data_IF_763031014692
#
_entry.id   IF_763031014692
#
_cell.length_a   1.000
_cell.length_b   1.000
_cell.length_c   1.000
_cell.angle_alpha   90.00
_cell.angle_beta   90.00
_cell.angle_gamma   90.00
#
_symmetry.space_group_name_H-M   'P 1'
#
loop_
_entity.id
_entity.type
_entity.pdbx_description
1 polymer ?
#
# COMPACT_ATOMS: atom_id res chain seq x y z
N UNK A 1 8.17 15.52 -16.21
CA UNK A 1 9.15 14.34 -15.66
C UNK A 1 9.43 14.92 -14.05
N UNK A 2 8.90 15.90 -13.67
CA UNK A 2 9.39 15.64 -12.08
C UNK A 2 8.50 14.61 -11.10
N UNK A 3 7.23 15.03 -11.46
CA UNK A 3 6.24 14.64 -10.67
C UNK A 3 5.83 12.95 -10.89
N UNK A 4 6.09 12.41 -11.88
CA UNK A 4 5.88 11.06 -12.26
C UNK A 4 7.27 10.47 -11.62
N UNK A 5 8.21 11.21 -11.48
CA UNK A 5 9.51 10.37 -11.00
C UNK A 5 9.32 10.27 -9.14
N UNK A 6 8.47 11.37 -8.75
CA UNK A 6 8.12 11.51 -7.77
C UNK A 6 7.10 10.26 -7.14
N UNK A 7 6.15 10.25 -8.07
CA UNK A 7 5.20 9.40 -7.73
C UNK A 7 5.30 7.66 -7.73
N UNK A 8 6.51 7.70 -9.12
CA UNK A 8 7.20 6.25 -8.48
C UNK A 8 7.70 5.87 -7.91
N UNK A 9 8.44 6.63 -6.89
CA UNK A 9 9.12 6.34 -5.48
C UNK A 9 8.40 6.62 -4.96
N UNK A 10 7.01 6.93 -4.69
CA UNK A 10 6.38 7.12 -3.92
C UNK A 10 5.50 5.32 -3.37
N UNK A 11 5.20 5.46 -4.51
CA UNK A 11 4.62 3.91 -4.99
C UNK A 11 5.40 2.98 -4.54
N UNK A 12 6.83 2.80 -4.87
CA UNK A 12 7.73 1.64 -4.56
C UNK A 12 8.12 1.90 -3.24
N UNK A 13 7.78 3.31 -2.66
CA UNK A 13 8.14 3.18 -0.89
C UNK A 13 6.93 2.76 -0.29
N UNK A 14 5.63 3.14 -1.02
CA UNK A 14 4.08 2.59 0.00
C UNK A 14 4.54 0.82 -0.59
N UNK A 15 4.71 0.31 -1.25
CA UNK A 15 4.66 -0.90 -1.50
C UNK A 15 5.53 -1.53 -0.19
N UNK A 16 7.14 -0.85 -0.31
CA UNK A 16 8.20 -1.21 0.67
C UNK A 16 7.35 -1.43 1.85
N UNK A 17 6.91 -0.21 2.45
CA UNK A 17 6.22 -0.15 4.02
C UNK A 17 5.21 -1.11 4.18
N UNK A 18 4.31 -1.30 3.68
CA UNK A 18 3.35 -2.45 3.77
C UNK A 18 3.24 -3.67 4.19
N UNK A 19 5.10 -3.90 3.93
CA UNK A 19 5.58 -5.24 4.20
C UNK A 19 6.02 -5.31 5.83
N UNK A 20 6.34 -4.12 6.26
CA UNK A 20 6.72 -4.25 7.51
C UNK A 20 5.31 -3.68 8.43
N UNK A 21 5.12 -4.59 9.87
CA UNK A 21 4.44 -4.18 10.65
C UNK A 21 4.97 -3.76 12.05
N UNK A 22 4.94 -2.38 12.62
CA UNK A 22 4.88 -2.38 13.60
C UNK A 22 4.68 -3.29 14.71
N UNK A 23 6.09 -3.32 15.71
CA UNK A 23 5.82 -3.81 16.57
C UNK A 23 4.76 -3.70 17.83
N UNK A 24 4.53 -2.39 17.93
CA UNK A 24 3.59 -1.95 18.40
C UNK A 24 2.26 -2.27 17.76
N UNK A 25 1.65 -2.94 17.06
CA UNK A 25 0.71 -3.26 16.67
C UNK A 25 0.46 -4.80 16.81
N UNK A 26 1.30 -5.43 17.22
CA UNK A 26 1.02 -6.83 17.50
C UNK A 26 0.62 -7.14 18.96
N UNK A 27 -0.28 -7.95 19.09
CA UNK A 27 -1.26 -8.09 20.14
C UNK A 27 -0.22 -9.23 21.23
N UNK A 28 0.31 -10.27 20.66
CA UNK A 28 1.16 -11.49 20.85
C UNK A 28 2.86 -11.41 20.14
N UNK A 29 3.68 -11.17 21.28
CA UNK A 29 5.62 -10.98 20.69
C UNK A 29 6.08 -12.26 21.45
N UNK A 30 6.98 -12.89 21.15
CA UNK A 30 7.40 -12.59 19.70
C UNK A 30 6.30 -13.31 18.22
N UNK A 31 6.78 -12.34 17.31
CA UNK A 31 5.52 -12.68 16.06
C UNK A 31 6.37 -14.16 15.50
N UNK A 32 5.46 -14.86 14.99
CA UNK A 32 6.24 -16.38 14.57
C UNK A 32 6.25 -16.28 13.26
N UNK A 33 7.48 -17.38 12.02
CA UNK A 33 7.68 -17.21 11.30
C UNK A 33 6.46 -17.49 10.15
N UNK A 34 5.40 -18.44 10.78
CA UNK A 34 3.91 -18.64 9.71
C UNK A 34 2.92 -17.91 10.10
N UNK A 35 3.05 -17.29 11.02
CA UNK A 35 1.49 -16.00 11.67
C UNK A 35 1.81 -15.06 10.14
N UNK A 36 0.51 -14.60 9.85
CA UNK A 36 0.01 -13.76 8.82
C UNK A 36 -0.41 -12.99 9.79
N UNK A 37 -0.18 -11.24 9.68
CA UNK A 37 -1.51 -10.26 9.95
C UNK A 37 -2.36 -10.27 10.02
N UNK A 38 -3.36 -10.04 10.60
CA UNK A 38 -4.72 -9.63 10.52
C UNK A 38 -5.00 -8.89 9.77
N UNK A 39 -6.32 -8.81 9.08
CA UNK A 39 -6.51 -7.51 8.27
C UNK A 39 -6.50 -5.96 9.45
N UNK A 40 -5.39 -4.76 9.40
CA UNK A 40 -5.83 -3.56 9.70
C UNK A 40 -6.72 -2.82 10.03
N UNK A 41 -7.32 -1.97 10.47
CA UNK A 41 -8.06 -1.06 10.58
C UNK A 41 -7.76 -0.13 11.31
N UNK A 42 -7.18 1.30 10.98
CA UNK A 42 -6.76 2.13 11.53
C UNK A 42 -7.71 3.16 12.63
N UNK A 43 -6.92 3.97 12.95
CA UNK A 43 -8.21 4.84 13.97
C UNK A 43 -8.67 5.81 12.84
N UNK A 44 -8.37 6.24 11.58
CA UNK A 44 -9.08 6.84 10.35
C UNK A 44 -9.29 5.85 9.05
N UNK A 45 -10.20 6.32 8.02
CA UNK A 45 -10.12 6.06 6.63
C UNK A 45 -8.62 5.84 5.81
N UNK A 46 -8.01 7.17 6.30
CA UNK A 46 -6.43 7.40 5.88
C UNK A 46 -6.00 6.36 5.84
N UNK A 47 -5.63 5.91 7.38
CA UNK A 47 -5.16 5.06 8.00
C UNK A 47 -5.29 3.73 7.21
N UNK A 48 -6.18 3.37 7.22
CA UNK A 48 -6.83 2.58 6.60
C UNK A 48 -6.25 2.32 5.46
N UNK A 49 -6.33 3.09 4.65
CA UNK A 49 -6.14 3.12 3.00
C UNK A 49 -4.26 2.94 3.00
N UNK A 50 -3.99 3.99 3.72
CA UNK A 50 -2.27 3.78 3.80
C UNK A 50 -2.16 2.02 4.35
N UNK A 51 -2.58 1.94 5.10
CA UNK A 51 -2.18 0.30 5.48
C UNK A 51 -3.21 -0.70 3.99
N UNK A 52 -3.40 -0.11 3.33
CA UNK A 52 -4.09 -1.17 2.21
C UNK A 52 -2.59 -2.18 1.62
N UNK A 53 -3.56 -3.17 0.62
CA UNK A 53 -2.16 -4.24 0.15
C UNK A 53 -2.64 -3.54 -1.27
N UNK A 54 -3.58 -3.29 -1.88
CA UNK A 54 -3.93 -2.89 -2.92
C UNK A 54 -2.70 -1.97 -4.12
N UNK A 55 -2.90 -2.15 -4.99
CA UNK A 55 -1.75 -1.19 -6.31
C UNK A 55 -2.57 -0.29 -6.40
N UNK A 56 -3.81 0.04 -6.75
CA UNK A 56 -5.00 0.64 -6.86
C UNK A 56 -5.30 1.67 -6.00
N UNK A 57 -5.38 1.46 -4.34
CA UNK A 57 -5.23 2.34 -3.57
C UNK A 57 -3.60 3.37 -3.36
N UNK A 58 -2.88 2.82 -3.04
CA UNK A 58 -1.76 3.39 -3.28
C UNK A 58 -1.57 4.27 -4.46
N UNK A 59 -2.22 4.18 -5.57
CA UNK A 59 -2.29 5.33 -6.62
C UNK A 59 -3.39 6.08 -6.29
N UNK A 60 -4.24 6.01 -5.19
CA UNK A 60 -5.05 7.37 -5.32
C UNK A 60 -4.50 8.36 -4.29
N UNK A 61 -3.75 7.34 -3.02
CA UNK A 61 -2.84 8.03 -2.13
C UNK A 61 -2.24 9.53 -3.09
N UNK A 62 -1.52 8.55 -3.87
CA UNK A 62 -0.44 9.45 -4.90
C UNK A 62 -1.60 10.48 -5.54
N UNK A 63 -2.26 10.04 -6.40
CA UNK A 63 -3.10 11.31 -6.37
C UNK A 63 -3.85 12.74 -5.47
N UNK A 64 -4.24 11.88 -4.23
CA UNK A 64 -4.02 12.54 -3.15
C UNK A 64 -2.55 13.61 -3.07
N UNK A 65 -1.47 13.38 -3.00
CA UNK A 65 -0.68 14.46 -2.74
C UNK A 65 0.17 14.91 -3.85
N UNK A 66 -0.03 14.53 -5.21
CA UNK A 66 0.99 14.69 -6.37
C UNK A 66 -0.40 15.43 -7.50
N UNK A 67 -1.73 15.21 -7.06
CA UNK A 67 -2.68 15.40 -8.30
C UNK A 67 -3.18 14.25 -9.14
N UNK A 68 -3.69 14.29 -10.18
CA UNK A 68 -4.17 13.25 -10.86
C UNK A 68 -3.46 12.73 -11.91
N UNK A 69 -3.04 11.08 -11.99
CA UNK A 69 -2.94 10.55 -12.69
C UNK A 69 -2.76 10.48 -13.91
N UNK A 70 -2.14 10.47 -15.31
CA UNK A 70 -2.50 9.72 -16.28
C UNK A 70 -3.68 9.14 -16.66
N UNK A 71 -4.37 9.15 -17.58
CA UNK A 71 -5.67 8.10 -18.32
C UNK A 71 -5.00 6.88 -18.82
N UNK A 72 -5.00 5.97 -17.96
CA UNK A 72 -4.69 4.49 -18.26
C UNK A 72 -3.21 4.12 -17.37
N UNK A 73 -2.96 4.87 -16.31
CA UNK A 73 -1.81 4.88 -15.55
C UNK A 73 -2.22 3.46 -14.67
N UNK A 74 -0.99 2.34 -14.80
CA UNK A 74 -0.92 1.44 -14.04
C UNK A 74 0.06 1.16 -12.80
N UNK A 75 0.05 0.68 -11.55
CA UNK A 75 1.29 0.50 -11.31
C UNK A 75 1.24 -1.12 -10.55
N UNK A 76 2.67 -1.83 -10.92
CA UNK A 76 2.63 -2.72 -10.50
C UNK A 76 3.91 -3.23 -9.83
N UNK A 77 4.06 -3.70 -8.65
CA UNK A 77 5.47 -3.55 -7.49
C UNK A 77 6.04 -4.56 -8.22
N UNK A 78 7.61 -3.98 -7.85
CA UNK A 78 8.57 -5.00 -8.17
C UNK A 78 8.61 -6.09 -7.51
N UNK A 79 8.61 -6.55 -6.16
CA UNK A 79 8.93 -6.94 -5.39
C UNK A 79 7.11 -7.65 -5.15
N UNK A 80 6.60 -9.06 -5.23
CA UNK A 80 5.44 -9.40 -5.16
C UNK A 80 4.96 -9.02 -3.69
N UNK A 81 5.08 -7.84 -3.26
CA UNK A 81 4.34 -7.28 -1.94
C UNK A 81 2.95 -8.12 -1.99
N UNK A 82 2.43 -9.01 -1.04
CA UNK A 82 0.94 -9.88 -1.35
C UNK A 82 -0.20 -9.33 -1.53
N UNK A 83 0.07 -7.83 -2.33
CA UNK A 83 -1.01 -7.09 -2.66
C UNK A 83 -2.05 -8.10 -3.81
N UNK A 84 -3.40 -7.67 -3.83
CA UNK A 84 -4.31 -8.47 -3.82
C UNK A 84 -4.43 -7.11 -4.86
N UNK A 85 -4.40 -7.63 -6.71
CA UNK A 85 -5.20 -6.51 -7.10
C UNK A 85 -6.57 -6.92 -7.24
N UNK A 86 -7.59 -6.05 -6.63
CA UNK A 86 -8.84 -6.00 -6.76
C UNK A 86 -9.02 -5.36 -7.74
N UNK A 87 -8.32 -6.05 -9.03
CA UNK A 87 -9.09 -5.67 -10.34
C UNK A 87 -9.72 -6.88 -10.79
N UNK A 88 -10.89 -7.28 -10.21
CA UNK A 88 -12.39 -8.13 -11.22
C UNK A 88 -13.22 -7.89 -9.54
N UNK A 89 -14.40 -7.70 -10.36
CA UNK A 89 -15.75 -8.41 -9.74
C UNK A 89 -16.99 -7.56 -9.61
N UNK A 90 -17.53 -7.09 -10.86
CA UNK A 90 -19.26 -6.97 -10.80
C UNK A 90 -19.05 -5.26 -10.92
#
# INVERSE_FOLDING_TARGET
MSVETTRHFLLEWLSYTYRYIPVGLLDIMPQRLNWRPPSFFGRDNLETLMASDSAADWIRISEMLLGPVPAGFTFTPKHKSNAYDRAENG
#
